data_IF_706686025257
#
_entry.id   IF_706686025257
#
_cell.length_a   1.000
_cell.length_b   1.000
_cell.length_c   1.000
_cell.angle_alpha   90.00
_cell.angle_beta   90.00
_cell.angle_gamma   90.00
#
_symmetry.space_group_name_H-M   'P 1'
#
loop_
_entity.id
_entity.type
_entity.pdbx_description
1 polymer ?
#
# COMPACT_ATOMS: atom_id res chain seq x y z
N UNK A 1 34.22 -82.19 -5.05
CA UNK A 1 34.62 -80.65 -5.08
C UNK A 1 33.94 -79.97 -5.99
N UNK A 2 33.41 -80.05 -7.33
CA UNK A 2 32.69 -79.35 -8.05
C UNK A 2 31.43 -78.61 -7.16
N UNK A 3 30.67 -79.73 -7.16
CA UNK A 3 29.44 -79.54 -6.32
C UNK A 3 29.49 -78.67 -5.30
N UNK A 4 30.54 -78.91 -4.13
CA UNK A 4 30.48 -77.81 -3.01
C UNK A 4 30.69 -75.97 -3.55
N UNK A 5 31.57 -76.25 -4.79
CA UNK A 5 31.79 -75.03 -5.13
C UNK A 5 30.53 -73.94 -6.12
N UNK A 6 29.73 -75.20 -6.47
CA UNK A 6 28.01 -74.61 -7.25
C UNK A 6 27.48 -74.20 -5.97
N UNK A 7 27.83 -74.98 -5.14
CA UNK A 7 26.75 -74.53 -3.97
C UNK A 7 26.84 -73.32 -2.95
N UNK A 8 28.59 -72.92 -3.31
CA UNK A 8 28.98 -71.81 -2.52
C UNK A 8 28.65 -70.51 -3.41
N UNK A 9 28.53 -70.90 -4.77
CA UNK A 9 27.95 -69.59 -5.53
C UNK A 9 27.02 -69.06 -5.43
N UNK A 10 25.79 -70.49 -5.08
CA UNK A 10 24.36 -70.14 -5.29
C UNK A 10 23.73 -69.71 -4.26
N UNK A 11 24.99 -69.57 -2.45
CA UNK A 11 24.53 -69.09 -2.07
C UNK A 11 25.19 -67.79 -1.43
N UNK A 12 26.04 -67.19 -2.40
CA UNK A 12 26.55 -66.08 -2.44
C UNK A 12 25.99 -65.17 -3.20
N UNK A 13 25.18 -65.57 -4.46
CA UNK A 13 24.35 -64.94 -5.20
C UNK A 13 23.05 -64.65 -4.12
N UNK A 14 22.21 -65.73 -3.97
CA UNK A 14 21.36 -65.77 -2.52
C UNK A 14 21.66 -64.66 -1.50
N UNK A 15 22.70 -64.38 -0.87
CA UNK A 15 23.01 -63.29 0.10
C UNK A 15 23.18 -61.56 -0.80
N UNK A 16 23.63 -62.06 -2.09
CA UNK A 16 23.48 -60.47 -2.39
C UNK A 16 22.37 -60.35 -3.12
N UNK A 17 21.41 -61.17 -3.38
CA UNK A 17 19.67 -60.95 -3.95
C UNK A 17 19.23 -60.73 -2.40
N UNK A 18 19.67 -60.60 -1.21
CA UNK A 18 18.87 -60.06 0.26
C UNK A 18 19.50 -59.05 0.33
N UNK A 19 20.44 -58.64 0.51
CA UNK A 19 21.08 -57.54 0.59
C UNK A 19 20.55 -56.67 -0.46
N UNK A 20 20.33 -56.55 -1.82
CA UNK A 20 19.74 -55.77 -2.71
C UNK A 20 18.69 -55.50 -2.67
N UNK A 21 17.62 -56.54 -1.85
CA UNK A 21 16.31 -56.51 -1.82
C UNK A 21 15.97 -55.66 -0.28
N UNK A 22 17.26 -55.84 0.55
CA UNK A 22 16.99 -55.08 1.71
C UNK A 22 17.43 -53.86 1.84
N UNK A 23 18.05 -53.09 0.76
CA UNK A 23 18.56 -51.95 0.32
C UNK A 23 17.20 -50.98 -0.16
N UNK A 24 16.79 -51.77 -1.42
CA UNK A 24 15.62 -51.39 -2.07
C UNK A 24 14.72 -51.06 -1.23
N UNK A 25 14.05 -52.22 0.00
CA UNK A 25 13.06 -51.29 0.71
C UNK A 25 13.32 -50.36 1.44
N UNK A 26 14.75 -50.15 1.89
CA UNK A 26 14.98 -48.54 2.60
C UNK A 26 14.96 -47.90 1.87
N UNK A 27 15.44 -47.75 0.68
CA UNK A 27 15.36 -46.66 -0.46
C UNK A 27 13.46 -46.18 -0.80
N UNK A 28 12.39 -47.59 -0.98
CA UNK A 28 11.26 -47.11 -0.81
C UNK A 28 10.83 -46.68 0.23
N UNK A 29 11.19 -46.86 1.46
CA UNK A 29 11.08 -46.08 2.61
C UNK A 29 11.27 -44.61 2.85
N UNK A 30 12.75 -44.20 2.43
CA UNK A 30 13.20 -43.43 2.28
C UNK A 30 12.58 -42.07 1.60
N UNK A 31 11.70 -43.08 0.17
CA UNK A 31 11.22 -42.18 -1.08
C UNK A 31 9.57 -41.27 -0.82
N UNK A 32 9.19 -41.91 0.19
CA UNK A 32 7.63 -42.85 0.93
C UNK A 32 7.56 -41.60 2.06
N UNK A 33 8.66 -41.42 2.79
CA UNK A 33 8.81 -40.25 4.05
C UNK A 33 9.27 -39.00 3.30
N UNK A 34 9.79 -38.90 2.13
CA UNK A 34 10.17 -37.58 1.36
C UNK A 34 9.38 -37.29 0.65
N UNK A 35 8.23 -38.46 0.02
CA UNK A 35 7.58 -37.73 -0.73
C UNK A 35 6.05 -37.01 0.50
N UNK A 36 5.78 -37.64 1.76
CA UNK A 36 4.99 -37.49 2.73
C UNK A 36 5.41 -35.92 3.44
N UNK A 37 6.73 -35.47 2.98
CA UNK A 37 7.18 -34.12 3.59
C UNK A 37 7.11 -33.13 2.55
N UNK A 38 7.28 -33.21 1.51
CA UNK A 38 6.70 -32.75 0.01
C UNK A 38 5.01 -32.45 0.27
N UNK A 39 4.43 -33.28 0.30
CA UNK A 39 2.88 -33.06 0.43
C UNK A 39 2.49 -31.95 1.21
N UNK A 40 3.15 -32.23 2.50
CA UNK A 40 3.18 -31.50 3.82
C UNK A 40 3.54 -29.99 3.82
N UNK A 41 4.11 -29.77 2.76
CA UNK A 41 4.91 -28.18 2.55
C UNK A 41 4.10 -27.91 1.55
N UNK A 42 3.58 -28.60 0.81
CA UNK A 42 2.21 -28.34 -0.76
C UNK A 42 1.42 -27.48 0.15
N UNK A 43 0.69 -28.53 0.83
CA UNK A 43 -0.30 -28.53 1.75
C UNK A 43 -0.11 -26.91 2.29
N UNK A 44 0.73 -26.89 2.90
CA UNK A 44 0.97 -25.88 4.35
C UNK A 44 1.26 -24.05 2.76
N UNK A 45 1.96 -24.33 1.57
CA UNK A 45 2.22 -23.26 0.61
C UNK A 45 0.43 -22.69 0.00
N UNK A 46 -0.55 -23.95 0.15
CA UNK A 46 -2.04 -23.93 -0.58
C UNK A 46 -2.46 -22.74 0.53
N UNK A 47 -2.68 -23.20 1.84
CA UNK A 47 -3.16 -22.52 2.92
C UNK A 47 -2.71 -20.53 2.70
N UNK A 48 -1.03 -20.80 2.71
CA UNK A 48 -0.45 -19.63 3.04
C UNK A 48 -1.48 -18.69 1.33
N UNK A 49 -1.34 -18.74 0.04
CA UNK A 49 -2.03 -18.59 -0.94
C UNK A 49 -3.32 -18.22 -0.74
N UNK A 50 -3.94 -19.39 0.06
CA UNK A 50 -5.62 -19.06 0.01
C UNK A 50 -5.45 -17.71 1.11
N UNK A 51 -5.01 -17.72 2.03
CA UNK A 51 -5.00 -16.44 3.15
C UNK A 51 -4.63 -15.21 2.50
N UNK A 52 -3.81 -15.21 1.57
CA UNK A 52 -2.78 -14.03 0.85
C UNK A 52 -3.75 -13.54 -0.29
N UNK A 53 -4.55 -14.64 -1.24
CA UNK A 53 -5.89 -14.42 -2.13
C UNK A 53 -6.85 -13.63 -1.23
N UNK A 54 -7.26 -13.66 0.07
CA UNK A 54 -7.87 -12.85 1.20
C UNK A 54 -7.88 -11.84 1.10
N UNK A 55 -6.47 -11.32 2.02
CA UNK A 55 -6.24 -10.32 1.97
C UNK A 55 -6.02 -9.24 1.07
N UNK A 56 -5.59 -9.66 -0.39
CA UNK A 56 -5.81 -8.91 -1.65
C UNK A 56 -7.61 -8.60 -1.95
N UNK A 57 -8.62 -9.49 -1.58
CA UNK A 57 -9.24 -9.07 -1.99
C UNK A 57 -9.94 -7.99 -0.85
N UNK A 58 -9.78 -8.13 0.43
CA UNK A 58 -10.31 -6.87 1.15
C UNK A 58 -9.25 -6.14 1.28
N UNK A 59 -7.82 -6.03 0.34
CA UNK A 59 -7.49 -4.66 0.45
C UNK A 59 -8.30 -4.01 -1.23
N UNK A 60 -8.74 -4.40 -1.96
CA UNK A 60 -9.42 -4.62 -3.22
C UNK A 60 -10.43 -3.61 -3.16
N UNK A 61 -10.93 -4.00 -1.88
CA UNK A 61 -12.42 -3.62 -1.51
C UNK A 61 -12.26 -2.33 -0.67
N UNK A 62 -11.24 -2.21 0.43
CA UNK A 62 -10.70 -0.47 0.95
C UNK A 62 -10.42 0.20 0.32
N UNK A 63 -9.46 0.12 -0.89
CA UNK A 63 -9.29 0.39 -1.98
C UNK A 63 -10.30 1.41 -2.40
N UNK A 64 -11.31 0.76 -2.94
CA UNK A 64 -12.61 1.37 -3.88
C UNK A 64 -13.61 2.36 -2.78
N UNK A 65 -13.59 1.64 -1.74
CA UNK A 65 -14.04 2.27 -1.02
C UNK A 65 -13.18 3.95 -0.42
N UNK A 66 -12.23 3.97 -0.15
CA UNK A 66 -11.13 5.31 -0.29
C UNK A 66 -11.31 6.21 -1.77
N UNK A 67 -11.38 5.51 -2.83
CA UNK A 67 -11.51 6.41 -3.49
C UNK A 67 -13.05 6.53 -3.83
N UNK A 68 -13.81 6.17 -3.33
CA UNK A 68 -15.33 6.71 -3.48
C UNK A 68 -15.20 7.57 -2.64
N UNK A 69 -14.93 7.83 -1.19
CA UNK A 69 -14.86 8.82 -0.23
C UNK A 69 -13.96 10.24 -1.14
N UNK A 70 -13.26 9.81 -1.46
CA UNK A 70 -11.81 11.08 -2.11
C UNK A 70 -12.82 11.31 -3.35
N UNK A 71 -13.79 10.96 -3.90
CA UNK A 71 -14.52 11.50 -5.41
C UNK A 71 -15.63 12.55 -4.43
N UNK A 72 -16.34 11.88 -3.46
CA UNK A 72 -17.58 12.67 -2.56
C UNK A 72 -17.06 13.67 -1.63
N UNK A 73 -15.50 13.91 -1.16
CA UNK A 73 -15.05 15.22 -0.63
C UNK A 73 -14.78 16.03 -1.34
N UNK A 74 -14.01 15.62 -2.51
CA UNK A 74 -13.65 16.54 -3.91
C UNK A 74 -14.72 17.45 -3.79
N UNK A 75 -15.92 17.01 -4.18
CA UNK A 75 -17.19 17.30 -4.65
C UNK A 75 -17.53 18.30 -3.52
N UNK A 76 -17.86 18.13 -2.35
CA UNK A 76 -17.75 19.01 -1.25
C UNK A 76 -17.06 19.77 -1.23
N UNK A 77 -15.89 19.86 -1.58
CA UNK A 77 -15.24 21.31 -1.31
C UNK A 77 -15.20 22.04 -2.19
N UNK A 78 -15.34 21.68 -3.28
CA UNK A 78 -15.79 22.34 -4.57
C UNK A 78 -17.04 23.32 -4.54
N UNK A 79 -18.11 22.46 -4.22
CA UNK A 79 -19.09 22.70 -3.42
C UNK A 79 -19.13 24.27 -2.81
N UNK A 80 -18.48 23.82 -1.89
CA UNK A 80 -17.68 25.06 -0.77
C UNK A 80 -17.64 26.27 -1.16
N UNK A 81 -16.11 26.09 -1.83
CA UNK A 81 -14.95 27.04 -2.46
C UNK A 81 -16.52 27.82 -3.63
N UNK A 82 -17.04 27.24 -4.42
CA UNK A 82 -18.28 28.13 -4.97
C UNK A 82 -19.02 28.95 -4.53
N UNK A 83 -19.06 28.33 -3.23
CA UNK A 83 -20.24 29.15 -2.37
C UNK A 83 -19.04 30.51 -1.65
N UNK A 84 -18.39 29.89 -0.98
CA UNK A 84 -17.52 31.25 -0.27
C UNK A 84 -17.03 32.46 -1.47
N UNK A 85 -16.47 32.12 -2.56
CA UNK A 85 -16.52 32.59 -4.00
C UNK A 85 -17.72 33.87 -4.53
N UNK A 86 -18.87 32.95 -4.38
CA UNK A 86 -20.20 33.87 -4.69
C UNK A 86 -20.47 34.64 -3.61
N UNK A 87 -20.01 34.61 -2.04
CA UNK A 87 -20.35 35.33 -1.05
C UNK A 87 -18.98 36.62 -1.14
N UNK A 88 -18.38 36.21 -1.48
CA UNK A 88 -16.76 37.37 -1.49
C UNK A 88 -17.31 38.60 -2.22
N UNK A 89 -17.89 37.83 -3.78
CA UNK A 89 -18.19 38.95 -4.77
C UNK A 89 -19.28 39.79 -4.26
N UNK A 90 -20.71 38.96 -3.89
CA UNK A 90 -21.72 39.96 -3.20
C UNK A 90 -20.97 40.62 -2.28
N UNK A 91 -20.46 40.33 -1.09
CA UNK A 91 -19.69 41.24 -0.42
C UNK A 91 -19.02 42.49 -1.42
N UNK A 92 -17.79 42.26 -2.12
CA UNK A 92 -16.72 43.25 -2.84
C UNK A 92 -18.27 44.57 -3.73
N UNK A 93 -19.25 43.69 -4.13
CA UNK A 93 -20.35 44.58 -4.81
C UNK A 93 -21.05 45.30 -3.87
N UNK A 94 -21.45 44.65 -2.70
CA UNK A 94 -21.83 46.03 -1.75
C UNK A 94 -20.95 46.55 -1.05
N UNK A 95 -19.97 46.62 -0.88
CA UNK A 95 -18.39 47.25 -0.73
C UNK A 95 -18.23 48.75 -1.74
N UNK A 96 -18.50 48.21 -2.71
CA UNK A 96 -18.46 49.01 -4.29
C UNK A 96 -19.44 50.33 -4.18
N UNK A 97 -20.66 49.79 -4.26
CA UNK A 97 -22.25 50.45 -4.33
C UNK A 97 -21.75 51.45 -2.94
N UNK A 98 -21.55 50.68 -1.82
CA UNK A 98 -20.97 51.83 -1.01
C UNK A 98 -20.28 53.27 -0.68
N UNK A 99 -19.26 52.37 -1.42
CA UNK A 99 -17.94 53.40 -1.85
C UNK A 99 -18.63 54.52 -2.82
N UNK A 100 -18.87 54.17 -3.94
CA UNK A 100 -19.53 55.10 -5.16
C UNK A 100 -20.83 55.94 -5.10
N UNK A 101 -21.80 55.74 -3.38
CA UNK A 101 -22.47 56.65 -2.93
C UNK A 101 -21.79 57.94 -2.34
N UNK A 102 -20.99 56.92 -1.56
CA UNK A 102 -19.50 58.15 -0.61
C UNK A 102 -19.03 58.92 -1.38
N UNK A 103 -18.68 58.61 -2.61
CA UNK A 103 -17.85 59.47 -3.92
C UNK A 103 -18.91 60.72 -4.34
N UNK A 104 -20.12 60.12 -5.18
CA UNK A 104 -21.22 61.36 -5.65
C UNK A 104 -22.22 61.92 -4.31
N UNK A 105 -21.86 61.87 -3.40
CA UNK A 105 -22.39 62.74 -2.26
C UNK A 105 -21.03 63.72 -1.68
N UNK A 106 -19.77 63.45 -1.89
CA UNK A 106 -18.68 64.08 -1.74
C UNK A 106 -18.73 65.56 -2.82
N UNK A 107 -18.87 64.75 -4.10
CA UNK A 107 -19.51 65.66 -5.39
C UNK A 107 -20.11 66.86 -5.68
N UNK A 108 -21.58 66.47 -4.65
CA UNK A 108 -22.85 67.28 -4.24
C UNK A 108 -22.15 68.07 -3.28
N UNK A 109 -21.41 67.99 -2.37
CA UNK A 109 -21.43 68.77 -1.42
C UNK A 109 -20.01 69.98 -1.52
N UNK A 110 -19.01 69.76 -2.65
CA UNK A 110 -18.57 70.66 -2.95
C UNK A 110 -18.96 71.54 -4.09
N UNK A 111 -20.17 71.60 -4.32
CA UNK A 111 -20.88 72.11 -5.34
C UNK A 111 -21.75 73.47 -4.66
N UNK A 112 -22.39 73.18 -3.58
CA UNK A 112 -23.05 74.02 -2.55
C UNK A 112 -22.45 74.91 -1.37
N UNK A 113 -20.89 74.99 -1.49
CA UNK A 113 -20.15 75.18 -0.44
C UNK A 113 -19.60 76.62 -0.77
N UNK A 114 -20.48 77.72 -1.18
CA UNK A 114 -19.97 79.19 -1.16
C UNK A 114 -21.38 79.61 -1.26
N UNK A 115 -22.29 80.12 0.01
CA UNK A 115 -22.83 81.27 0.55
C UNK A 115 -22.99 81.49 1.78
N UNK A 116 -22.59 82.93 1.91
CA UNK A 116 -22.32 83.27 3.69
C UNK A 116 -23.07 84.63 4.12
N UNK A 117 -23.53 83.63 4.94
CA UNK A 117 -24.66 84.47 6.22
C UNK A 117 -24.38 84.67 7.50
N UNK A 118 -23.37 85.41 7.75
CA UNK A 118 -23.66 86.21 9.68
C UNK A 118 -24.58 86.97 9.79
N UNK A 119 -24.99 86.26 11.11
CA UNK A 119 -25.69 87.24 12.01
C UNK A 119 -25.15 87.72 13.11
N UNK A 120 -25.28 88.55 13.74
CA UNK A 120 -24.60 89.23 14.83
C UNK A 120 -24.91 89.05 16.21
N UNK A 121 -23.63 89.23 16.69
CA UNK A 121 -23.99 89.23 18.34
C UNK A 121 -24.69 90.52 19.01
N UNK A 122 -25.55 90.25 20.17
CA UNK A 122 -26.13 91.74 20.49
C UNK A 122 -26.33 91.47 22.31
N UNK A 123 -25.85 92.14 22.94
CA UNK A 123 -25.74 91.99 24.53
C UNK A 123 -26.51 92.51 25.34
N UNK A 124 -27.79 92.06 26.38
CA UNK A 124 -27.64 92.87 27.55
C UNK A 124 -28.53 91.80 28.11
N UNK A 125 -28.73 91.64 29.70
CA UNK A 125 -27.90 92.17 30.63
C UNK A 125 -29.05 92.29 31.41
N UNK A 126 -29.01 91.37 32.57
CA UNK A 126 -29.83 91.62 33.41
C UNK A 126 -29.86 90.13 35.00
N UNK A 127 -29.09 90.90 35.96
CA UNK A 127 -28.69 89.45 37.27
C UNK A 127 -30.53 89.01 38.01
N UNK A 128 -30.44 87.54 38.01
CA UNK A 128 -30.87 87.13 39.11
C UNK A 128 -29.96 85.63 39.20
N UNK A 129 -29.70 85.29 40.37
CA UNK A 129 -28.88 84.32 41.38
C UNK A 129 -30.17 83.06 41.33
N UNK A 130 -29.14 81.87 40.46
CA UNK A 130 -29.75 80.63 40.54
C UNK A 130 -28.37 79.71 39.83
N UNK A 131 -27.54 79.08 40.99
CA UNK A 131 -26.98 77.70 40.61
C UNK A 131 -27.21 76.63 40.18
N UNK A 132 -26.83 76.56 39.04
CA UNK A 132 -26.26 75.14 38.54
C UNK A 132 -25.33 75.00 37.98
N UNK A 133 -24.06 74.42 37.75
CA UNK A 133 -22.78 74.29 37.11
C UNK A 133 -23.05 74.06 35.74
N UNK A 134 -22.51 74.59 34.81
CA UNK A 134 -21.89 74.66 33.30
C UNK A 134 -21.43 73.22 33.05
N UNK A 135 -21.67 73.10 31.78
CA UNK A 135 -20.93 71.96 30.83
C UNK A 135 -21.60 70.99 30.22
N UNK A 136 -22.19 70.67 29.18
CA UNK A 136 -22.51 69.45 28.61
C UNK A 136 -21.01 68.47 28.18
N UNK A 137 -20.82 67.04 28.52
CA UNK A 137 -19.98 66.15 28.09
C UNK A 137 -21.23 65.34 28.14
N UNK A 138 -21.12 64.52 26.62
CA UNK A 138 -22.22 63.08 26.22
C UNK A 138 -21.33 62.24 27.25
N UNK A 139 -21.70 61.26 28.58
CA UNK A 139 -21.30 60.67 28.99
C UNK A 139 -21.85 59.25 28.50
N UNK A 140 -21.27 58.67 28.04
CA UNK A 140 -21.50 57.33 28.16
C UNK A 140 -22.92 56.46 27.79
N UNK A 141 -23.53 56.24 26.79
CA UNK A 141 -24.51 55.22 26.15
C UNK A 141 -23.78 53.91 27.00
N UNK A 142 -24.26 53.18 28.40
CA UNK A 142 -23.76 51.88 29.10
C UNK A 142 -24.69 50.78 28.00
N UNK A 143 -23.49 50.50 27.48
CA UNK A 143 -24.01 49.16 26.20
C UNK A 143 -23.96 48.39 27.44
N UNK A 144 -25.51 47.73 27.63
CA UNK A 144 -25.34 46.49 28.50
C UNK A 144 -24.90 45.19 27.67
N UNK A 145 -24.15 45.31 27.61
CA UNK A 145 -23.30 43.66 27.04
C UNK A 145 -23.84 42.86 28.09
N UNK A 146 -24.99 42.02 27.71
CA UNK A 146 -25.28 40.56 28.74
C UNK A 146 -23.76 40.02 28.38
N UNK A 147 -23.20 39.82 30.12
CA UNK A 147 -22.16 39.56 30.02
C UNK A 147 -22.25 37.96 30.05
N UNK A 148 -23.44 37.32 30.46
CA UNK A 148 -23.38 36.32 30.34
C UNK A 148 -23.26 35.77 28.57
N UNK A 149 -23.44 36.32 28.04
CA UNK A 149 -23.18 35.77 26.44
C UNK A 149 -21.89 36.02 25.77
N UNK A 150 -21.12 36.54 26.22
CA UNK A 150 -19.88 36.93 25.73
C UNK A 150 -18.67 35.49 26.64
N UNK A 151 -19.32 35.26 27.72
CA UNK A 151 -18.72 34.38 28.45
C UNK A 151 -18.98 32.89 27.72
N UNK A 152 -20.04 32.52 27.42
CA UNK A 152 -20.33 31.79 26.83
C UNK A 152 -19.95 31.07 25.25
N UNK A 153 -20.21 32.52 24.22
CA UNK A 153 -19.09 32.30 22.91
C UNK A 153 -17.84 32.28 23.29
N UNK A 154 -17.04 32.64 24.56
CA UNK A 154 -15.42 32.68 24.47
C UNK A 154 -14.88 30.64 25.18
N UNK A 155 -16.52 30.64 25.42
CA UNK A 155 -16.10 29.01 26.35
C UNK A 155 -16.20 28.00 24.91
N UNK A 156 -17.51 28.11 24.03
CA UNK A 156 -17.82 27.70 22.65
C UNK A 156 -16.14 27.88 22.15
N UNK A 157 -15.56 28.92 21.79
CA UNK A 157 -13.91 29.27 21.12
C UNK A 157 -12.92 28.28 21.46
N UNK A 158 -12.98 28.41 22.78
CA UNK A 158 -12.10 27.87 23.71
C UNK A 158 -12.01 26.21 23.60
N UNK A 159 -13.12 25.34 23.39
CA UNK A 159 -13.57 24.38 23.37
C UNK A 159 -12.67 24.05 22.01
N UNK A 160 -13.63 25.03 20.58
CA UNK A 160 -12.66 24.92 18.99
C UNK A 160 -11.45 25.03 19.16
N UNK A 161 -10.24 25.90 19.82
CA UNK A 161 -8.69 26.06 19.87
C UNK A 161 -8.32 24.58 21.01
N UNK A 162 -8.89 23.84 21.60
CA UNK A 162 -8.30 22.98 22.60
C UNK A 162 -8.16 21.42 21.37
N UNK A 163 -9.94 21.57 20.54
CA UNK A 163 -9.94 20.62 19.44
C UNK A 163 -9.24 20.58 18.54
N UNK A 164 -8.95 21.90 18.02
CA UNK A 164 -7.86 22.23 17.12
C UNK A 164 -6.18 21.95 17.41
N UNK A 165 -5.85 22.20 18.36
CA UNK A 165 -4.82 21.88 18.85
C UNK A 165 -4.64 20.55 19.23
N UNK A 166 -5.55 19.74 19.47
CA UNK A 166 -5.55 17.96 19.89
C UNK A 166 -5.16 17.58 17.99
N UNK A 167 -6.40 18.38 17.63
CA UNK A 167 -6.26 18.08 15.89
C UNK A 167 -4.61 18.04 15.11
N UNK A 168 -3.86 19.39 15.42
CA UNK A 168 -2.99 19.24 14.85
C UNK A 168 -1.76 18.41 15.60
N UNK A 169 -1.90 18.02 16.72
CA UNK A 169 -0.79 17.21 17.31
C UNK A 169 -0.84 15.77 16.76
N UNK A 170 -2.33 15.01 16.46
CA UNK A 170 -2.34 14.41 15.53
C UNK A 170 -1.92 14.28 14.63
N UNK A 171 -2.39 15.07 13.87
CA UNK A 171 -2.03 15.04 12.19
C UNK A 171 0.32 15.28 12.40
N UNK A 172 0.23 15.90 13.14
CA UNK A 172 1.93 15.81 13.58
C UNK A 172 2.62 14.98 14.02
N UNK A 173 1.96 13.99 14.53
CA UNK A 173 2.05 12.42 14.81
C UNK A 173 1.95 11.74 13.60
N UNK A 174 1.45 11.58 12.93
CA UNK A 174 0.90 10.66 11.52
C UNK A 174 2.24 11.25 10.71
N UNK A 175 2.20 12.83 10.14
CA UNK A 175 3.48 13.19 9.30
C UNK A 175 4.74 12.36 9.75
N UNK A 176 5.31 12.62 11.28
CA UNK A 176 6.43 11.66 11.58
C UNK A 176 6.00 10.09 11.61
N UNK A 177 5.53 9.20 11.45
CA UNK A 177 5.22 7.96 10.81
C UNK A 177 4.93 8.11 9.71
N UNK A 178 4.70 8.73 8.66
CA UNK A 178 4.80 8.75 6.97
C UNK A 178 6.02 8.92 6.63
N UNK A 179 6.88 9.89 7.39
CA UNK A 179 8.41 10.33 7.13
C UNK A 179 9.01 9.06 7.03
N UNK A 180 8.97 8.21 8.39
CA UNK A 180 9.67 6.66 8.92
C UNK A 180 9.63 5.94 7.56
N UNK A 181 7.96 5.64 7.76
CA UNK A 181 7.81 4.59 6.55
C UNK A 181 8.59 4.91 4.54
N UNK A 182 7.94 6.31 4.72
CA UNK A 182 8.92 6.31 3.65
C UNK A 182 10.83 6.62 3.11
N UNK A 183 11.42 6.47 4.78
CA UNK A 183 12.79 6.14 4.44
C UNK A 183 12.74 4.59 4.50
N UNK A 184 11.82 3.74 5.27
CA UNK A 184 12.12 2.41 5.15
C UNK A 184 11.61 1.92 3.81
N UNK A 185 10.74 2.60 2.90
CA UNK A 185 9.85 2.28 1.54
C UNK A 185 11.42 2.39 0.58
N UNK A 186 12.36 3.65 1.13
CA UNK A 186 13.72 4.52 0.67
C UNK A 186 14.73 3.34 0.55
N UNK A 187 15.07 2.76 1.76
CA UNK A 187 16.31 1.76 2.08
C UNK A 187 15.53 0.70 1.17
N UNK A 188 14.51 0.08 1.39
CA UNK A 188 14.08 -1.62 0.50
C UNK A 188 14.57 -1.15 -1.04
N UNK A 189 13.54 0.26 -1.86
CA UNK A 189 14.39 0.44 -3.07
C UNK A 189 15.58 0.25 -3.55
N UNK A 190 16.62 0.61 -2.11
CA UNK A 190 18.12 0.64 -2.66
C UNK A 190 18.32 -0.60 -2.58
N UNK A 191 17.72 -1.34 -2.04
CA UNK A 191 18.66 -2.88 -1.98
C UNK A 191 18.09 -3.59 -3.26
N UNK A 192 16.89 -3.33 -3.47
CA UNK A 192 16.70 -4.09 -4.55
C UNK A 192 16.80 -3.55 -5.66
N UNK A 193 17.35 -2.39 -6.00
CA UNK A 193 18.21 -1.67 -6.78
C UNK A 193 19.90 -2.43 -6.97
N UNK A 194 20.22 -2.58 -6.01
CA UNK A 194 21.84 -3.21 -5.30
C UNK A 194 21.66 -4.53 -6.01
N UNK A 195 20.41 -5.65 -5.51
CA UNK A 195 20.37 -7.06 -6.29
C UNK A 195 19.81 -6.50 -7.42
N UNK A 196 19.48 -6.00 -8.36
CA UNK A 196 19.30 -5.89 -9.79
C UNK A 196 20.87 -5.46 -10.20
N UNK A 197 21.73 -5.13 -9.60
CA UNK A 197 22.93 -4.60 -10.16
C UNK A 197 23.54 -5.93 -10.01
N UNK A 198 23.64 -7.29 -9.50
CA UNK A 198 24.00 -8.25 -9.51
C UNK A 198 24.07 -8.91 -10.59
N UNK A 199 23.17 -8.99 -11.36
CA UNK A 199 22.74 -9.72 -12.62
C UNK A 199 23.66 -9.16 -13.69
N UNK A 200 23.88 -9.84 -14.37
CA UNK A 200 24.52 -10.11 -15.94
C UNK A 200 24.20 -8.27 -16.49
N UNK A 201 24.97 -7.16 -17.10
CA UNK A 201 24.30 -5.97 -17.60
C UNK A 201 22.57 -6.49 -19.10
N UNK A 202 23.59 -7.52 -19.76
CA UNK A 202 22.72 -8.12 -20.67
C UNK A 202 21.27 -8.91 -20.01
N UNK A 203 21.37 -9.17 -18.63
CA UNK A 203 19.56 -9.27 -18.68
C UNK A 203 19.18 -8.01 -18.18
N UNK A 204 20.00 -7.50 -17.68
CA UNK A 204 19.04 -5.85 -17.25
C UNK A 204 18.90 -5.03 -18.46
N UNK A 205 19.39 -4.88 -19.24
CA UNK A 205 18.95 -4.03 -20.26
C UNK A 205 17.61 -5.12 -21.64
N UNK A 206 17.35 -6.34 -20.65
CA UNK A 206 16.68 -6.87 -21.82
C UNK A 206 14.74 -6.61 -21.02
N UNK A 207 13.82 -6.57 -21.90
CA UNK A 207 12.77 -5.91 -21.63
C UNK A 207 12.08 -6.98 -21.08
N UNK A 208 10.82 -6.68 -19.38
CA UNK A 208 10.65 -7.61 -19.67
C UNK A 208 9.48 -8.31 -19.88
N UNK A 209 9.16 -8.31 -20.92
CA UNK A 209 8.26 -9.12 -21.90
C UNK A 209 9.00 -10.55 -22.27
N UNK A 210 10.36 -9.99 -22.93
CA UNK A 210 11.24 -10.71 -23.32
C UNK A 210 11.50 -12.00 -22.20
N UNK A 211 11.92 -11.11 -20.88
CA UNK A 211 12.39 -11.63 -19.34
C UNK A 211 11.83 -12.80 -19.45
N UNK A 212 10.10 -12.51 -19.48
CA UNK A 212 9.25 -13.23 -19.10
C UNK A 212 8.80 -14.46 -20.20
N UNK A 213 9.23 -14.23 -21.12
CA UNK A 213 9.03 -15.48 -22.42
C UNK A 213 9.97 -16.37 -22.00
N UNK A 214 11.13 -15.87 -22.78
CA UNK A 214 12.67 -16.38 -21.77
C UNK A 214 12.24 -17.59 -20.59
N UNK A 215 12.05 -17.21 -19.54
CA UNK A 215 11.70 -17.86 -18.27
C UNK A 215 10.40 -18.64 -18.56
N UNK A 216 9.11 -18.73 -19.46
CA UNK A 216 8.34 -19.57 -19.91
C UNK A 216 8.95 -20.74 -20.54
N UNK A 217 10.02 -20.27 -21.97
CA UNK A 217 10.43 -21.65 -22.53
C UNK A 217 11.61 -22.26 -21.93
N UNK A 218 12.37 -21.62 -20.69
CA UNK A 218 13.24 -22.40 -20.04
C UNK A 218 12.27 -23.33 -18.68
N UNK A 219 11.19 -23.02 -18.12
CA UNK A 219 10.06 -23.95 -17.83
C UNK A 219 9.63 -25.17 -18.50
N UNK A 220 9.10 -24.87 -19.49
CA UNK A 220 8.71 -25.77 -20.62
C UNK A 220 9.93 -27.16 -21.13
N UNK A 221 11.34 -26.41 -21.01
CA UNK A 221 12.00 -27.43 -21.87
C UNK A 221 12.53 -27.91 -20.67
N UNK A 222 13.15 -27.39 -19.32
CA UNK A 222 12.96 -28.39 -18.17
C UNK A 222 11.80 -29.85 -18.01
N UNK A 223 10.37 -28.86 -18.20
CA UNK A 223 9.23 -29.86 -18.23
C UNK A 223 9.71 -30.75 -19.16
N UNK A 224 10.11 -30.61 -20.38
CA UNK A 224 10.23 -31.87 -21.25
C UNK A 224 11.13 -32.70 -21.33
N UNK A 225 12.32 -32.45 -20.63
CA UNK A 225 13.53 -32.67 -20.31
C UNK A 225 13.29 -34.09 -19.01
N UNK A 226 12.54 -33.09 -18.06
CA UNK A 226 12.24 -34.54 -16.79
C UNK A 226 11.12 -35.15 -17.52
N UNK A 227 10.55 -35.47 -18.63
CA UNK A 227 9.86 -36.20 -19.05
C UNK A 227 10.18 -37.03 -19.76
N UNK A 228 11.32 -36.99 -20.62
CA UNK A 228 12.39 -37.63 -21.47
C UNK A 228 13.26 -38.55 -20.62
N UNK A 229 13.58 -37.74 -19.78
CA UNK A 229 14.24 -38.37 -18.29
C UNK A 229 13.77 -39.47 -17.82
N UNK A 230 12.30 -39.17 -17.64
CA UNK A 230 11.22 -40.22 -17.06
C UNK A 230 10.89 -41.59 -18.11
N UNK A 231 11.21 -41.19 -19.10
CA UNK A 231 10.95 -42.08 -20.40
C UNK A 231 12.36 -42.83 -20.37
N UNK A 232 13.51 -42.49 -20.25
CA UNK A 232 14.69 -43.38 -19.99
C UNK A 232 14.45 -44.04 -19.27
N UNK A 233 13.87 -43.89 -17.86
CA UNK A 233 14.30 -44.86 -17.04
C UNK A 233 13.25 -45.70 -16.69
N UNK A 234 12.05 -45.77 -17.40
CA UNK A 234 11.01 -46.64 -17.97
C UNK A 234 11.44 -47.55 -18.92
N UNK A 235 12.33 -46.60 -19.96
CA UNK A 235 12.74 -47.85 -20.97
C UNK A 235 13.98 -48.99 -20.40
N UNK A 236 15.21 -48.08 -19.69
CA UNK A 236 15.53 -49.32 -18.85
C UNK A 236 15.42 -50.17 -18.14
N UNK A 237 14.10 -49.92 -17.10
CA UNK A 237 13.08 -51.12 -16.40
C UNK A 237 12.86 -52.42 -17.35
N UNK A 238 12.11 -51.43 -18.65
CA UNK A 238 11.40 -53.05 -19.18
C UNK A 238 13.03 -53.75 -19.95
N UNK A 239 13.93 -53.23 -20.32
CA UNK A 239 15.13 -53.48 -20.68
C UNK A 239 15.84 -54.62 -19.71
N UNK A 240 15.95 -54.23 -18.15
CA UNK A 240 16.34 -54.94 -17.22
C UNK A 240 15.86 -56.19 -17.06
N UNK A 241 13.83 -56.14 -17.08
CA UNK A 241 13.14 -56.85 -17.23
C UNK A 241 13.52 -57.90 -18.31
N UNK A 242 14.01 -58.02 -19.32
CA UNK A 242 14.02 -58.54 -20.67
C UNK A 242 15.37 -59.49 -20.89
N UNK A 243 16.05 -59.13 -19.89
CA UNK A 243 17.35 -60.00 -19.37
C UNK A 243 17.32 -61.67 -18.96
N UNK A 244 17.58 -62.36 -19.98
CA UNK A 244 17.32 -64.08 -20.02
C UNK A 244 18.26 -65.05 -19.91
N UNK A 245 18.50 -66.06 -19.60
CA UNK A 245 19.45 -66.75 -19.43
C UNK A 245 19.23 -67.70 -20.27
N UNK A 246 20.08 -67.96 -21.61
CA UNK A 246 20.02 -69.17 -22.50
C UNK A 246 20.71 -70.10 -22.07
N UNK A 247 20.22 -71.61 -22.40
CA UNK A 247 20.54 -72.75 -21.49
C UNK A 247 21.16 -73.19 -23.23
N UNK A 248 22.66 -73.50 -23.70
CA UNK A 248 22.58 -74.12 -24.54
C UNK A 248 23.10 -75.64 -24.63
N UNK A 249 22.41 -76.23 -25.36
CA UNK A 249 22.54 -77.41 -25.39
C UNK A 249 23.47 -78.52 -24.94
N UNK A 250 24.60 -77.82 -24.31
CA UNK A 250 26.22 -78.44 -23.86
C UNK A 250 25.97 -77.88 -22.12
N UNK A 251 24.57 -78.13 -21.79
CA UNK A 251 24.75 -77.36 -20.47
C UNK A 251 24.97 -75.97 -19.70
N UNK A 252 26.05 -74.96 -20.79
CA UNK A 252 26.20 -73.90 -20.18
C UNK A 252 24.99 -73.27 -20.96
N UNK A 253 24.83 -72.25 -19.10
CA UNK A 253 24.00 -70.72 -19.24
C UNK A 253 24.95 -69.91 -20.05
N UNK A 254 24.13 -69.01 -21.13
CA UNK A 254 24.73 -67.86 -21.14
C UNK A 254 23.58 -66.48 -20.76
N UNK A 255 23.90 -65.32 -20.06
CA UNK A 255 23.20 -64.43 -19.66
C UNK A 255 23.33 -63.73 -20.68
N UNK A 256 22.01 -63.60 -21.57
CA UNK A 256 22.32 -62.04 -22.68
C UNK A 256 21.83 -61.56 -21.28
N UNK A 257 22.90 -60.21 -21.17
CA UNK A 257 22.43 -59.08 -20.61
C UNK A 257 23.01 -57.92 -21.71
N UNK A 258 22.42 -56.55 -21.59
CA UNK A 258 23.11 -55.19 -22.08
C UNK A 258 24.08 -54.99 -20.95
N UNK A 259 25.21 -55.07 -21.38
CA UNK A 259 26.60 -54.19 -20.39
C UNK A 259 26.37 -52.74 -20.47
N UNK A 260 25.40 -52.07 -19.94
CA UNK A 260 25.53 -50.32 -19.28
C UNK A 260 26.75 -50.32 -18.76
N UNK A 261 28.04 -50.04 -19.43
CA UNK A 261 29.18 -49.79 -18.89
C UNK A 261 29.11 -48.15 -18.54
N UNK A 262 28.82 -48.00 -17.05
CA UNK A 262 28.99 -46.16 -16.95
C UNK A 262 30.39 -46.23 -17.13
#
# INVERSE_FOLDING_TARGET
MEEYLQYMKTLRLQMSAKSELKQLKEDAERMMRAKGEICSQILEQQRKITSLEHDICTLSQTLELIQQEKVSLGAKIIEKSTYYAKVSEDISLKFQDQQDWVNANMIRGEAEGHELVKFETAKRGSETEGSYDTVGGISGTRIYCNLNYVVEERKDLLGKLESAKAKLSQVSKMKCAVVLENSKIGQSIEEVKNELNDFKPELRAMDDVTLEEESKALLSDKAGETEYSRSLQDQIAKLKEISHVIKCTCGKEYKTGISLST
#
